data_IF_214070285148
#
_entry.id   IF_214070285148
#
_cell.length_a   1.000
_cell.length_b   1.000
_cell.length_c   1.000
_cell.angle_alpha   90.00
_cell.angle_beta   90.00
_cell.angle_gamma   90.00
#
_symmetry.space_group_name_H-M   'P 1'
#
loop_
_entity.id
_entity.type
_entity.pdbx_description
1 polymer ?
#
# COMPACT_ATOMS: atom_id res chain seq x y z
N UNK A 1 -11.16 24.84 -7.35
CA UNK A 1 -10.40 23.27 -8.39
C UNK A 1 -10.95 21.95 -8.16
N UNK A 2 -11.02 20.75 -9.23
CA UNK A 2 -11.31 19.69 -8.41
C UNK A 2 -10.24 18.93 -8.46
N UNK A 3 -11.09 18.16 -7.13
CA UNK A 3 -9.61 17.42 -6.61
C UNK A 3 -9.17 16.14 -7.49
N UNK A 4 -7.89 15.23 -7.91
CA UNK A 4 -7.78 14.49 -8.47
C UNK A 4 -8.09 13.33 -8.22
N UNK A 5 -8.56 12.15 -8.70
CA UNK A 5 -8.69 10.69 -8.03
C UNK A 5 -7.69 10.39 -7.81
N UNK A 6 -6.91 9.64 -6.77
CA UNK A 6 -6.67 8.96 -6.28
C UNK A 6 -6.51 7.22 -6.70
N UNK A 7 -5.27 6.43 -6.93
CA UNK A 7 -5.48 5.00 -7.19
C UNK A 7 -4.32 4.18 -6.60
N UNK A 8 -4.31 3.80 -5.30
CA UNK A 8 -3.33 2.89 -4.70
C UNK A 8 -3.74 1.49 -5.32
N UNK A 9 -2.60 0.62 -6.31
CA UNK A 9 -2.89 -0.42 -6.50
C UNK A 9 -1.12 -1.04 -5.90
N UNK A 10 -1.51 -2.12 -4.78
CA UNK A 10 -0.34 -3.22 -4.55
C UNK A 10 -0.42 -4.32 -4.35
N UNK A 11 0.54 -4.68 -5.14
CA UNK A 11 1.40 -6.25 -5.81
C UNK A 11 1.57 -6.77 -4.77
N UNK A 12 1.60 -7.73 -3.94
CA UNK A 12 2.39 -8.41 -2.77
C UNK A 12 2.93 -9.42 -3.76
N UNK A 13 4.24 -9.80 -3.09
CA UNK A 13 5.23 -10.65 -3.89
C UNK A 13 5.89 -10.26 -4.87
N UNK A 14 5.64 -9.00 -5.76
CA UNK A 14 5.84 -8.87 -7.00
C UNK A 14 7.19 -8.08 -7.14
N UNK A 15 8.25 -8.91 -7.95
CA UNK A 15 9.57 -8.69 -7.53
C UNK A 15 10.32 -7.79 -8.37
N UNK A 16 10.63 -7.35 -8.26
CA UNK A 16 11.07 -5.63 -9.12
C UNK A 16 11.94 -6.31 -10.29
N UNK A 17 12.90 -7.38 -10.34
CA UNK A 17 13.25 -7.99 -11.67
C UNK A 17 12.66 -8.52 -12.34
N UNK A 18 11.22 -8.49 -12.46
CA UNK A 18 10.23 -9.35 -12.79
C UNK A 18 9.28 -8.06 -13.80
N UNK A 19 9.78 -7.29 -13.53
CA UNK A 19 8.91 -5.49 -13.92
C UNK A 19 9.58 -4.63 -14.39
N UNK A 20 10.93 -4.50 -13.77
CA UNK A 20 11.97 -2.98 -14.10
C UNK A 20 13.19 -3.46 -14.39
N UNK A 21 13.78 -4.47 -14.32
CA UNK A 21 14.86 -5.08 -14.68
C UNK A 21 15.01 -4.64 -16.43
N UNK A 22 16.33 -4.63 -16.93
CA UNK A 22 16.79 -4.64 -18.45
C UNK A 22 16.86 -5.69 -18.73
N UNK A 23 16.36 -7.08 -18.43
CA UNK A 23 16.28 -8.56 -18.76
C UNK A 23 15.27 -9.16 -18.15
N UNK A 24 14.46 -8.80 -18.23
CA UNK A 24 13.22 -9.33 -18.40
C UNK A 24 12.53 -10.57 -18.96
N UNK A 25 12.33 -11.16 -17.97
CA UNK A 25 12.02 -12.73 -18.04
C UNK A 25 10.64 -13.07 -17.87
N UNK A 26 9.71 -11.68 -17.91
CA UNK A 26 8.38 -11.76 -17.78
C UNK A 26 7.76 -10.69 -18.71
N UNK A 27 6.18 -10.61 -18.95
CA UNK A 27 5.71 -9.58 -20.38
C UNK A 27 4.66 -9.10 -19.38
N UNK A 28 4.72 -8.14 -19.22
CA UNK A 28 4.27 -6.81 -18.17
C UNK A 28 3.69 -5.88 -19.02
N UNK A 29 2.83 -5.93 -20.28
CA UNK A 29 2.71 -4.96 -20.93
C UNK A 29 2.17 -3.74 -20.22
N UNK A 30 1.25 -3.82 -19.23
CA UNK A 30 0.68 -2.84 -18.65
C UNK A 30 1.59 -1.83 -17.44
N UNK A 31 2.24 -2.77 -16.56
CA UNK A 31 3.28 -1.99 -15.84
C UNK A 31 4.00 -1.66 -16.98
N UNK A 32 4.83 -2.23 -17.97
CA UNK A 32 5.91 -1.39 -19.05
C UNK A 32 5.23 0.00 -19.79
N UNK A 33 3.69 0.19 -19.70
CA UNK A 33 2.85 1.55 -20.08
C UNK A 33 3.18 2.77 -18.90
N UNK A 34 2.85 1.90 -17.81
CA UNK A 34 2.67 2.99 -16.37
C UNK A 34 4.42 3.48 -16.10
N UNK A 35 5.47 2.47 -16.74
CA UNK A 35 6.68 2.97 -16.28
C UNK A 35 7.32 3.73 -17.35
N UNK A 36 7.06 3.95 -18.76
CA UNK A 36 7.01 4.82 -19.52
C UNK A 36 6.34 6.01 -19.48
N UNK A 37 5.21 5.90 -19.03
CA UNK A 37 3.94 7.53 -18.96
C UNK A 37 4.65 8.28 -17.29
N UNK A 38 5.23 7.54 -16.24
CA UNK A 38 4.93 7.62 -15.39
C UNK A 38 6.38 7.63 -14.70
N UNK A 39 6.61 8.20 -13.54
CA UNK A 39 8.16 8.62 -12.87
C UNK A 39 8.04 7.15 -11.88
N UNK A 40 9.59 6.09 -12.17
CA UNK A 40 9.78 5.00 -11.55
C UNK A 40 10.80 5.47 -10.73
N UNK A 41 10.75 4.41 -9.73
CA UNK A 41 11.83 4.91 -8.03
C UNK A 41 12.57 3.12 -8.45
N UNK A 42 13.47 2.79 -8.80
CA UNK A 42 13.64 1.30 -8.71
C UNK A 42 15.11 1.02 -7.57
N UNK A 43 15.14 2.35 -6.98
CA UNK A 43 16.09 1.57 -5.51
C UNK A 43 15.05 1.53 -4.41
N UNK A 44 13.50 1.26 -4.41
CA UNK A 44 12.37 1.41 -3.06
C UNK A 44 12.60 0.00 -2.61
N UNK A 45 12.75 0.44 -1.01
CA UNK A 45 13.46 -0.64 -0.26
C UNK A 45 11.98 -0.44 0.89
N UNK A 46 11.61 -2.03 1.20
CA UNK A 46 10.63 -1.50 2.35
C UNK A 46 10.92 -1.82 3.25
N UNK A 47 9.60 -1.28 3.97
CA UNK A 47 10.46 -0.75 5.53
C UNK A 47 10.38 -2.11 6.45
N UNK A 48 9.81 -2.90 5.84
CA UNK A 48 10.08 -4.55 7.01
C UNK A 48 9.60 -5.69 5.66
N UNK A 49 10.19 -7.30 6.14
CA UNK A 49 9.88 -8.05 5.43
C UNK A 49 8.63 -8.70 5.01
N UNK A 50 7.84 -8.20 6.55
CA UNK A 50 6.75 -8.92 6.63
C UNK A 50 5.69 -7.93 5.72
N UNK A 51 4.58 -8.82 5.21
CA UNK A 51 3.54 -7.32 4.47
C UNK A 51 2.28 -7.01 5.14
N UNK A 52 2.12 -7.40 6.06
CA UNK A 52 1.44 -6.15 8.08
C UNK A 52 2.23 -5.66 8.12
N UNK A 53 3.34 -5.94 8.40
CA UNK A 53 4.08 -4.41 8.94
C UNK A 53 4.55 -3.57 7.57
N UNK A 54 4.85 -4.27 6.66
CA UNK A 54 5.38 -3.27 5.60
C UNK A 54 4.09 -2.01 4.94
N UNK A 55 2.91 -2.75 4.70
CA UNK A 55 1.30 -2.25 4.45
C UNK A 55 1.31 -0.98 5.69
N UNK A 56 0.99 -1.36 7.03
CA UNK A 56 0.90 -0.22 8.34
C UNK A 56 1.84 0.66 8.03
N UNK A 57 3.52 0.62 7.32
CA UNK A 57 3.89 1.80 7.21
C UNK A 57 3.66 2.07 6.15
N UNK A 58 3.23 2.08 4.67
CA UNK A 58 2.52 2.80 3.93
C UNK A 58 1.27 3.45 4.37
N UNK A 59 0.77 2.93 4.87
CA UNK A 59 -0.62 3.37 4.94
C UNK A 59 -0.36 4.80 6.32
N UNK A 60 0.23 4.62 7.24
CA UNK A 60 0.87 5.64 8.43
C UNK A 60 2.13 6.43 7.97
N UNK A 61 2.72 6.21 7.21
CA UNK A 61 4.50 6.93 6.51
C UNK A 61 4.97 6.71 7.99
N UNK A 62 4.86 6.22 8.97
CA UNK A 62 5.56 5.98 9.83
C UNK A 62 6.69 4.63 10.01
N UNK A 63 7.69 4.06 10.22
CA UNK A 63 8.58 3.39 10.57
C UNK A 63 8.02 2.58 11.58
N UNK A 64 7.95 0.96 11.08
CA UNK A 64 7.33 -0.04 12.48
C UNK A 64 7.28 -0.30 13.85
N UNK A 65 9.07 0.80 13.89
CA UNK A 65 9.35 0.62 15.32
C UNK A 65 8.40 2.00 15.99
N UNK A 66 7.94 3.28 15.30
CA UNK A 66 6.84 4.27 15.57
C UNK A 66 5.71 3.45 15.94
N UNK A 67 5.13 2.55 15.37
CA UNK A 67 4.08 1.98 15.35
C UNK A 67 3.48 0.78 16.05
N UNK A 68 4.86 0.46 16.69
CA UNK A 68 4.82 -0.70 17.72
C UNK A 68 4.69 -1.79 16.94
N UNK A 69 5.37 -1.97 16.00
CA UNK A 69 5.31 -3.40 15.19
C UNK A 69 6.81 -3.89 14.58
N UNK A 70 6.90 -5.21 14.39
CA UNK A 70 8.02 -5.68 14.32
C UNK A 70 7.56 -7.00 13.19
N UNK A 71 8.87 -7.66 12.54
CA UNK A 71 8.55 -8.66 12.12
C UNK A 71 7.67 -10.24 12.99
N UNK A 72 7.74 -9.99 14.08
CA UNK A 72 7.47 -11.24 15.02
C UNK A 72 6.38 -10.99 15.81
N UNK A 73 6.76 -9.51 16.24
CA UNK A 73 5.08 -8.62 16.88
C UNK A 73 4.27 -7.81 15.91
N UNK A 74 3.60 -8.52 15.02
CA UNK A 74 2.64 -7.59 13.86
C UNK A 74 1.30 -8.17 14.96
N UNK A 75 0.81 -7.06 14.84
CA UNK A 75 -0.61 -6.81 15.35
C UNK A 75 -1.50 -5.67 14.57
N UNK A 76 -3.06 -6.28 14.96
CA UNK A 76 -3.98 -4.97 14.35
C UNK A 76 -3.12 -3.83 14.49
N UNK A 77 -3.13 -2.77 13.44
CA UNK A 77 -3.18 -0.98 13.70
C UNK A 77 -3.98 -0.58 14.13
N UNK A 78 -3.89 0.71 15.54
CA UNK A 78 -4.42 0.85 16.05
C UNK A 78 -5.24 1.68 15.64
N UNK A 79 -6.53 2.02 15.86
CA UNK A 79 -7.29 2.82 15.31
C UNK A 79 -7.01 4.19 15.82
N UNK A 80 -6.50 4.68 16.94
CA UNK A 80 -5.89 5.79 17.19
C UNK A 80 -4.36 6.43 16.21
N UNK A 81 -3.99 5.48 15.38
CA UNK A 81 -2.50 6.36 14.13
C UNK A 81 -3.47 6.87 13.21
N UNK A 82 -2.97 7.62 12.57
CA UNK A 82 -3.55 8.44 11.93
C UNK A 82 -2.65 7.37 10.33
N UNK A 83 -3.84 7.86 9.60
CA UNK A 83 -3.37 7.07 8.29
C UNK A 83 -3.89 8.21 7.34
N UNK A 84 -2.86 7.96 5.57
CA UNK A 84 -3.62 8.08 4.61
C UNK A 84 -4.95 8.29 4.27
N UNK A 85 -5.60 7.67 4.99
CA UNK A 85 -6.74 7.30 4.20
C UNK A 85 -8.11 8.22 5.48
N UNK A 86 -7.57 8.01 6.56
CA UNK A 86 -8.32 9.70 7.62
C UNK A 86 -7.87 10.89 6.97
N UNK A 87 -6.80 11.44 6.52
CA UNK A 87 -6.47 12.57 6.59
C UNK A 87 -6.95 12.66 4.22
N UNK A 88 -7.39 11.65 3.70
CA UNK A 88 -7.86 11.72 2.70
C UNK A 88 -9.62 12.38 2.87
N UNK A 89 -10.49 11.01 3.55
CA UNK A 89 -11.30 11.77 4.08
C UNK A 89 -11.67 12.77 4.83
N UNK A 90 -10.62 13.42 6.14
CA UNK A 90 -10.67 14.58 6.51
C UNK A 90 -10.41 15.81 5.19
N UNK A 91 -10.14 15.35 3.74
CA UNK A 91 -10.17 16.49 3.01
C UNK A 91 -11.17 15.87 1.84
N UNK A 92 -12.38 15.78 2.47
CA UNK A 92 -13.82 15.11 1.31
C UNK A 92 -13.54 14.22 0.51
N UNK A 93 -12.72 13.45 0.14
CA UNK A 93 -12.37 12.55 -0.57
C UNK A 93 -13.08 11.26 -0.08
N UNK A 94 -14.01 10.59 -1.14
CA UNK A 94 -14.86 9.32 -0.89
C UNK A 94 -13.41 7.59 -1.05
N UNK A 95 -13.59 7.32 0.02
CA UNK A 95 -12.66 6.18 -0.14
C UNK A 95 -13.26 4.68 -0.20
N UNK A 96 -12.77 4.13 -1.35
CA UNK A 96 -13.12 2.97 -1.32
C UNK A 96 -11.68 1.57 -1.25
N UNK A 97 -11.94 0.11 -0.90
CA UNK A 97 -10.55 -0.13 -0.96
C UNK A 97 -11.43 -1.73 -1.44
N UNK A 98 -10.73 -2.41 -2.24
CA UNK A 98 -10.74 -4.16 -2.30
C UNK A 98 -9.53 -4.56 -1.88
N UNK A 99 -9.38 -5.42 -0.95
CA UNK A 99 -8.67 -6.33 -0.89
C UNK A 99 -8.59 -7.76 -0.17
N UNK A 100 -7.48 -8.54 0.47
CA UNK A 100 -8.07 -9.77 0.80
C UNK A 100 -8.86 -9.33 2.50
N UNK A 101 -9.18 -10.62 2.80
CA UNK A 101 -10.42 -10.25 4.04
C UNK A 101 -8.69 -10.20 5.19
N UNK A 102 -7.69 -10.91 5.16
CA UNK A 102 -6.25 -10.57 6.04
C UNK A 102 -6.33 -9.04 6.29
N UNK A 103 -6.49 -8.45 5.39
CA UNK A 103 -6.04 -6.91 5.46
C UNK A 103 -7.25 -6.17 6.29
N UNK A 104 -8.36 -6.94 6.57
CA UNK A 104 -9.03 -6.19 7.60
C UNK A 104 -8.63 -7.01 8.68
N UNK A 105 -8.07 -8.48 9.10
CA UNK A 105 -7.56 -8.59 10.36
C UNK A 105 -6.75 -7.82 10.92
N UNK A 106 -6.02 -7.22 10.13
CA UNK A 106 -4.66 -6.32 10.26
C UNK A 106 -4.94 -4.54 10.45
N UNK A 107 -6.24 -4.61 10.43
CA UNK A 107 -6.73 -3.07 10.50
C UNK A 107 -6.49 -2.50 8.98
N UNK A 108 -5.83 -2.74 8.27
CA UNK A 108 -5.96 -1.65 6.81
C UNK A 108 -6.83 -1.49 6.52
N UNK A 109 -8.03 -1.85 6.20
CA UNK A 109 -9.12 -1.36 5.14
C UNK A 109 -9.94 -0.90 6.00
N UNK A 110 -10.24 -0.95 7.72
CA UNK A 110 -11.02 0.01 8.56
C UNK A 110 -11.42 1.42 8.31
N UNK A 111 -10.68 1.94 7.99
CA UNK A 111 -10.93 3.43 7.95
C UNK A 111 -11.35 4.06 6.25
N UNK A 112 -11.34 3.29 5.59
CA UNK A 112 -12.44 3.49 4.06
C UNK A 112 -14.03 3.69 4.84
N UNK A 113 -14.70 4.23 4.01
CA UNK A 113 -15.81 4.19 3.36
C UNK A 113 -16.46 3.33 2.80
N UNK A 114 -16.12 2.58 2.26
CA UNK A 114 -16.19 1.28 1.60
C UNK A 114 -15.50 0.18 1.47
N UNK A 115 -15.77 -1.11 2.03
CA UNK A 115 -14.57 -2.26 1.80
C UNK A 115 -14.73 -3.44 1.01
N UNK A 116 -14.70 -3.40 -0.02
CA UNK A 116 -14.73 -5.40 -0.38
C UNK A 116 -13.70 -6.56 -0.03
N UNK A 117 -14.02 -7.13 1.01
CA UNK A 117 -13.03 -8.32 1.09
C UNK A 117 -12.67 -9.60 0.06
N UNK A 118 -11.98 -10.08 -0.40
CA UNK A 118 -11.85 -11.04 -1.42
C UNK A 118 -11.27 -12.28 -0.68
#
# INVERSE_FOLDING_TARGET
MSKPNILLIVIDSLRSDKCISKNLSSITPNIDFLIKNGTVFPNTISSAAATAVAMSSIFTGLPPFKIGMDTINYHRLSPDIETYVKILKNNGYKTHATAPSVAEDFGLICDFENSDST
#
